data_IF_865218877621
#
_entry.id   IF_865218877621
#
_cell.length_a   1.000
_cell.length_b   1.000
_cell.length_c   1.000
_cell.angle_alpha   90.00
_cell.angle_beta   90.00
_cell.angle_gamma   90.00
#
_symmetry.space_group_name_H-M   'P 1'
#
loop_
_entity.id
_entity.type
_entity.pdbx_description
1 polymer ?
#
# COMPACT_ATOMS: atom_id res chain seq x y z
N UNK A 1 -12.84 -8.87 3.78
CA UNK A 1 -13.98 -8.13 2.42
C UNK A 1 -13.24 -7.09 1.83
N UNK A 2 -11.83 -6.54 2.48
CA UNK A 2 -11.18 -5.17 1.88
C UNK A 2 -10.19 -6.05 0.60
N UNK A 3 -9.53 -6.83 0.22
CA UNK A 3 -9.22 -7.79 -0.78
C UNK A 3 -10.12 -7.42 -1.70
N UNK A 4 -11.20 -8.10 -1.53
CA UNK A 4 -12.27 -8.53 -2.59
C UNK A 4 -12.77 -6.92 -3.27
N UNK A 5 -12.87 -5.96 -2.15
CA UNK A 5 -13.05 -4.49 -2.93
C UNK A 5 -12.08 -3.90 -3.96
N UNK A 6 -11.06 -4.41 -3.03
CA UNK A 6 -9.43 -3.46 -3.44
C UNK A 6 -9.44 -4.27 -5.00
N UNK A 7 -9.26 -5.16 -5.65
CA UNK A 7 -9.42 -5.82 -6.41
C UNK A 7 -10.11 -5.77 -7.37
N UNK A 8 -11.33 -5.19 -7.35
CA UNK A 8 -12.67 -4.79 -8.16
C UNK A 8 -12.30 -3.37 -8.73
N UNK A 9 -11.75 -2.78 -7.54
CA UNK A 9 -11.53 -0.63 -8.30
C UNK A 9 -10.27 -0.78 -8.53
N UNK A 10 -8.95 -2.22 -8.59
CA UNK A 10 -8.19 -2.03 -9.52
C UNK A 10 -8.27 -2.64 -11.02
N UNK A 11 -9.43 -3.73 -11.01
CA UNK A 11 -9.70 -3.89 -12.59
C UNK A 11 -10.73 -3.13 -13.14
N UNK A 12 -11.26 -2.14 -12.59
CA UNK A 12 -12.10 -0.82 -13.18
C UNK A 12 -11.12 0.47 -13.62
N UNK A 13 -9.80 0.47 -13.09
CA UNK A 13 -8.84 1.69 -13.44
C UNK A 13 -8.06 1.50 -14.84
N UNK A 14 -8.49 2.61 -15.52
CA UNK A 14 -7.96 2.81 -16.75
C UNK A 14 -6.65 3.22 -17.08
N UNK A 15 -6.08 4.15 -15.96
CA UNK A 15 -5.00 4.95 -15.93
C UNK A 15 -3.74 5.20 -15.19
N UNK A 16 -2.83 4.17 -14.97
CA UNK A 16 -1.98 3.82 -14.44
C UNK A 16 -0.68 5.25 -14.14
N UNK A 17 -0.94 6.49 -14.73
CA UNK A 17 -0.13 7.65 -14.78
C UNK A 17 -0.44 8.57 -13.56
N UNK A 18 -1.70 8.96 -13.37
CA UNK A 18 -1.83 10.01 -11.98
C UNK A 18 -1.52 9.40 -10.33
N UNK A 19 0.06 8.69 -10.16
CA UNK A 19 0.14 8.46 -8.75
C UNK A 19 1.28 9.89 -8.17
N UNK A 20 0.47 10.26 -6.91
CA UNK A 20 1.00 10.87 -5.92
C UNK A 20 2.12 10.41 -5.63
N UNK A 21 2.84 9.37 -5.99
CA UNK A 21 4.36 8.66 -5.01
C UNK A 21 4.98 9.13 -6.39
N UNK A 22 6.45 9.99 -5.91
CA UNK A 22 7.29 10.12 -6.97
C UNK A 22 8.69 8.70 -6.99
N UNK A 23 8.13 8.42 -7.84
CA UNK A 23 9.26 7.28 -8.72
C UNK A 23 10.21 7.39 -8.48
N UNK A 24 10.71 8.28 -8.75
CA UNK A 24 12.52 7.94 -8.22
C UNK A 24 13.01 7.81 -6.94
N UNK A 25 11.83 8.58 -5.58
CA UNK A 25 12.11 7.94 -4.79
C UNK A 25 11.72 6.40 -4.36
N UNK A 26 10.94 5.87 -4.92
CA UNK A 26 10.55 4.39 -4.78
C UNK A 26 11.83 3.64 -5.06
N UNK A 27 12.39 4.30 -6.59
CA UNK A 27 13.55 3.74 -7.30
C UNK A 27 14.62 3.82 -6.22
N UNK A 28 14.81 5.03 -5.68
CA UNK A 28 16.07 4.81 -4.77
C UNK A 28 16.06 3.80 -3.35
N UNK A 29 14.87 3.74 -3.12
CA UNK A 29 14.66 2.62 -1.93
C UNK A 29 15.09 1.26 -2.18
N UNK A 30 14.09 0.80 -3.80
CA UNK A 30 14.70 -0.21 -4.07
C UNK A 30 16.15 -0.59 -4.40
N UNK A 31 17.06 0.51 -4.97
CA UNK A 31 18.22 0.52 -5.13
C UNK A 31 19.34 0.30 -3.68
N UNK A 32 18.38 0.77 -2.64
CA UNK A 32 18.99 0.56 -1.03
C UNK A 32 19.50 -0.93 -1.29
N UNK A 33 18.80 -1.91 -1.71
CA UNK A 33 19.80 -3.20 -1.71
C UNK A 33 20.27 -3.94 -2.74
N UNK A 34 21.70 -3.93 -2.29
CA UNK A 34 23.12 -4.57 -3.37
C UNK A 34 23.10 -5.47 -4.39
N UNK A 35 21.74 -5.95 -3.72
CA UNK A 35 21.83 -7.26 -4.86
C UNK A 35 21.15 -6.87 -6.49
N UNK A 36 20.08 -5.33 -5.90
CA UNK A 36 19.01 -5.01 -7.01
C UNK A 36 20.04 -4.48 -8.27
N UNK A 37 20.19 -5.17 -9.17
CA UNK A 37 21.18 -4.36 -10.58
C UNK A 37 20.31 -3.57 -11.18
N UNK A 38 19.33 -4.23 -11.61
CA UNK A 38 18.23 -3.78 -12.57
C UNK A 38 17.13 -3.26 -12.10
N UNK A 39 16.14 -2.42 -12.23
CA UNK A 39 14.80 -2.23 -12.27
C UNK A 39 13.96 -1.61 -13.29
N UNK A 40 13.14 -2.57 -13.46
CA UNK A 40 11.79 -2.45 -14.55
C UNK A 40 11.11 -1.59 -14.43
N UNK A 41 10.95 -0.51 -15.80
CA UNK A 41 10.27 0.62 -15.16
C UNK A 41 9.09 0.54 -15.30
N UNK A 42 8.37 -1.08 -15.14
CA UNK A 42 6.59 -1.07 -14.19
C UNK A 42 7.08 -1.55 -13.26
N UNK A 43 8.04 -1.43 -12.60
CA UNK A 43 8.16 -2.61 -11.35
C UNK A 43 7.77 -1.07 -9.86
N UNK A 44 8.48 0.52 -10.20
CA UNK A 44 7.68 1.21 -9.96
C UNK A 44 6.80 1.84 -9.56
N UNK A 45 5.88 1.68 -10.80
CA UNK A 45 4.75 1.92 -11.34
C UNK A 45 3.66 1.13 -10.45
N UNK A 46 4.09 0.09 -10.59
CA UNK A 46 3.18 -1.21 -9.41
C UNK A 46 3.52 -1.21 -8.20
N UNK A 47 4.55 -0.42 -7.91
CA UNK A 47 4.70 -0.53 -6.36
C UNK A 47 4.10 1.16 -5.78
N UNK A 48 3.47 1.77 -6.25
CA UNK A 48 2.84 2.83 -5.67
C UNK A 48 1.63 2.49 -5.47
N UNK A 49 0.93 1.81 -5.84
CA UNK A 49 -0.76 1.21 -6.08
C UNK A 49 -0.43 0.34 -4.89
N UNK A 50 0.31 -0.83 -4.68
CA UNK A 50 1.04 -1.34 -3.65
C UNK A 50 1.11 -0.60 -2.41
N UNK A 51 1.88 0.45 -2.42
CA UNK A 51 2.44 1.06 -1.47
C UNK A 51 0.85 1.91 -0.72
N UNK A 52 -0.04 1.99 -1.43
CA UNK A 52 -1.11 2.76 -0.99
C UNK A 52 -2.36 1.56 -0.52
N UNK A 53 -2.61 0.73 -1.25
CA UNK A 53 -2.96 -0.26 -0.47
C UNK A 53 -2.40 -0.98 0.64
N UNK A 54 -1.45 -1.05 0.89
CA UNK A 54 -0.56 -1.14 2.06
C UNK A 54 -0.65 -0.59 3.36
N UNK A 55 -0.74 0.26 3.31
CA UNK A 55 -1.00 1.78 3.98
C UNK A 55 -2.41 1.97 4.39
N UNK A 56 -3.09 1.72 3.34
CA UNK A 56 -5.02 1.62 3.84
C UNK A 56 -5.17 0.24 4.58
N UNK A 57 -4.53 -0.47 4.06
CA UNK A 57 -4.74 -1.87 4.91
C UNK A 57 -3.87 -2.35 6.52
N UNK A 58 -2.87 -1.33 6.32
CA UNK A 58 -1.87 -1.53 7.62
C UNK A 58 -2.48 -0.14 8.82
N UNK A 59 -3.79 0.34 8.10
CA UNK A 59 -4.30 1.56 8.82
C UNK A 59 -5.88 1.38 9.17
N UNK A 60 -6.71 -0.01 8.49
CA UNK A 60 -7.60 -0.18 9.00
C UNK A 60 -7.39 -1.37 10.33
N UNK A 61 -6.46 -2.21 10.30
CA UNK A 61 -5.92 -3.22 11.29
C UNK A 61 -6.04 -2.69 12.31
N UNK A 62 -4.53 -1.34 12.13
CA UNK A 62 -4.16 -0.92 13.50
C UNK A 62 -5.66 -0.24 14.06
N UNK A 63 -6.23 0.59 13.56
CA UNK A 63 -8.03 0.69 13.89
C UNK A 63 -8.25 0.18 14.48
N UNK A 64 -8.49 -1.11 14.09
CA UNK A 64 -9.65 -2.17 14.86
C UNK A 64 -9.00 -2.92 15.81
N UNK A 65 -7.76 -2.68 15.92
CA UNK A 65 -7.09 -3.22 17.31
C UNK A 65 -7.12 -2.09 18.29
N UNK A 66 -6.88 -0.65 17.75
CA UNK A 66 -7.03 -0.06 19.01
C UNK A 66 -8.65 0.40 19.59
N UNK A 67 -9.40 0.44 18.46
CA UNK A 67 -10.53 0.38 19.05
C UNK A 67 -11.39 -1.33 20.09
N UNK A 68 -10.87 -1.64 19.72
CA UNK A 68 -11.15 -3.52 20.85
C UNK A 68 -10.42 -3.13 22.12
N UNK A 69 -9.18 -2.77 21.92
CA UNK A 69 -8.22 -2.61 23.42
C UNK A 69 -9.60 -1.11 24.16
N UNK A 70 -9.54 -0.32 23.37
CA UNK A 70 -10.78 0.93 24.23
C UNK A 70 -12.09 0.15 24.48
N UNK A 71 -12.55 -0.71 23.80
CA UNK A 71 -14.13 -1.34 24.22
C UNK A 71 -13.93 -2.19 25.25
N UNK A 72 -12.93 -3.11 25.45
CA UNK A 72 -12.19 -4.07 26.72
C UNK A 72 -11.82 -3.30 28.21
N UNK A 73 -11.86 -1.99 27.81
CA UNK A 73 -11.35 -0.48 29.01
C UNK A 73 -12.55 -0.07 30.13
N UNK A 74 -13.74 -0.09 28.70
CA UNK A 74 -15.12 0.35 29.72
C UNK A 74 -16.21 -0.93 30.02
N UNK A 75 -16.06 -1.89 29.66
CA UNK A 75 -16.29 -2.84 30.11
C UNK A 75 -16.29 -3.76 31.29
N UNK A 76 -14.88 -2.94 32.52
CA UNK A 76 -14.15 -3.27 33.98
C UNK A 76 -15.18 -2.70 34.48
#
# INVERSE_FOLDING_TARGET
MFWSYQRQEIEQMNDFKNHQLPLARIKKIMKADEDVYVISVEAPILFVEAYELFILELMIRSWFHAEENKHCNYTH
#
